data_IF_924680792646
#
_entry.id   IF_924680792646
#
_cell.length_a   1.000
_cell.length_b   1.000
_cell.length_c   1.000
_cell.angle_alpha   90.00
_cell.angle_beta   90.00
_cell.angle_gamma   90.00
#
_symmetry.space_group_name_H-M   'P 1'
#
loop_
_entity.id
_entity.type
_entity.pdbx_description
1 polymer ?
#
# COMPACT_ATOMS: atom_id res chain seq x y z
N UNK A 1 24.37 4.53 8.88
CA UNK A 1 23.13 5.85 8.04
C UNK A 1 21.75 5.05 8.41
N UNK A 2 20.43 5.87 8.76
CA UNK A 2 19.46 5.64 8.63
C UNK A 2 18.64 5.56 7.05
N UNK A 3 17.86 4.27 6.94
CA UNK A 3 17.00 4.72 5.06
C UNK A 3 15.88 4.79 5.60
N UNK A 4 15.38 5.01 5.03
CA UNK A 4 14.08 5.23 4.16
C UNK A 4 13.27 3.99 3.63
N UNK A 5 12.19 3.61 4.02
CA UNK A 5 11.39 2.76 3.32
C UNK A 5 10.02 3.08 3.05
N UNK A 6 9.44 2.34 2.46
CA UNK A 6 8.05 2.48 2.01
C UNK A 6 7.16 1.23 1.55
N UNK A 7 6.27 1.54 2.20
CA UNK A 7 5.06 -0.11 2.11
C UNK A 7 3.58 0.73 2.11
N UNK A 8 2.45 -0.03 2.58
CA UNK A 8 1.03 0.00 2.51
C UNK A 8 0.59 -0.96 2.45
N UNK A 9 -0.33 -1.13 2.41
CA UNK A 9 -1.75 -2.38 2.46
C UNK A 9 -1.56 -3.17 2.71
N UNK A 10 -1.18 -3.21 4.12
CA UNK A 10 -0.53 -4.44 4.99
C UNK A 10 -1.87 -4.91 5.79
N UNK A 11 -3.09 -4.36 5.87
CA UNK A 11 -4.27 -4.79 6.41
C UNK A 11 -4.13 -5.94 7.75
N UNK A 12 -3.22 -5.23 8.62
CA UNK A 12 -3.26 -6.40 9.85
C UNK A 12 -4.18 -6.62 10.23
N UNK A 13 -4.41 -7.51 10.95
CA UNK A 13 -5.87 -8.32 11.62
C UNK A 13 -7.11 -8.47 10.41
N UNK A 14 -6.79 -8.53 9.22
CA UNK A 14 -7.89 -8.37 7.85
C UNK A 14 -7.71 -9.74 7.95
N UNK A 15 -8.72 -11.05 8.59
CA UNK A 15 -8.65 -12.15 7.61
C UNK A 15 -9.31 -12.27 5.70
N UNK A 16 -9.84 -11.25 5.95
CA UNK A 16 -10.86 -11.65 4.68
C UNK A 16 -9.52 -11.12 3.28
N UNK A 17 -8.46 -9.85 3.98
CA UNK A 17 -7.79 -9.67 2.45
C UNK A 17 -6.62 -10.82 1.89
N UNK A 18 -6.68 -11.80 2.68
CA UNK A 18 -6.22 -13.05 2.22
C UNK A 18 -6.68 -13.66 1.27
N UNK A 19 -7.85 -13.79 1.21
CA UNK A 19 -8.63 -14.52 0.29
C UNK A 19 -9.39 -13.36 -1.01
N UNK A 20 -9.53 -11.64 -0.75
CA UNK A 20 -9.08 -10.89 -1.44
C UNK A 20 -7.92 -10.91 -2.72
N UNK A 21 -7.13 -10.86 -2.09
CA UNK A 21 -5.69 -10.64 -2.71
C UNK A 21 -4.73 -11.79 -3.10
N UNK A 22 -5.71 -12.62 -2.84
CA UNK A 22 -5.12 -13.90 -3.02
C UNK A 22 -3.61 -14.15 -1.91
N UNK A 23 -3.82 -13.57 -0.84
CA UNK A 23 -2.10 -13.68 -0.07
C UNK A 23 -2.03 -14.97 0.04
N UNK A 24 -0.71 -15.54 0.39
CA UNK A 24 -0.39 -16.80 0.68
C UNK A 24 -0.16 -17.23 2.29
N UNK A 25 -0.92 -16.80 2.57
CA UNK A 25 -1.21 -17.40 4.35
C UNK A 25 -2.42 -18.02 4.47
N UNK A 26 -2.21 -18.99 5.46
CA UNK A 26 -3.03 -19.77 6.02
C UNK A 26 -4.15 -19.71 6.98
N UNK A 27 -4.05 -18.48 7.90
CA UNK A 27 -4.82 -17.68 8.58
C UNK A 27 -3.52 -16.08 8.85
N UNK A 28 -4.73 -15.28 9.48
CA UNK A 28 -4.00 -13.92 9.67
C UNK A 28 -3.55 -13.50 10.87
N UNK A 29 -3.16 -14.56 11.70
CA UNK A 29 -1.94 -14.99 12.86
C UNK A 29 -1.43 -14.80 12.23
N UNK A 30 -0.90 -15.99 10.71
CA UNK A 30 0.37 -16.17 10.56
C UNK A 30 0.63 -14.74 9.40
N UNK A 31 -0.48 -14.63 8.84
CA UNK A 31 0.11 -13.71 7.79
C UNK A 31 0.85 -12.19 8.54
N UNK A 32 -0.01 -12.37 9.72
CA UNK A 32 0.65 -10.53 10.69
C UNK A 32 1.97 -10.84 11.33
N UNK A 33 2.20 -12.45 11.04
CA UNK A 33 3.95 -12.91 11.92
C UNK A 33 4.90 -12.38 10.77
N UNK A 34 4.05 -13.23 9.65
CA UNK A 34 5.03 -13.26 8.45
C UNK A 34 5.84 -11.69 8.15
N UNK A 35 4.62 -11.28 8.25
CA UNK A 35 4.91 -9.30 7.73
C UNK A 35 5.65 -8.79 8.55
N UNK A 36 5.25 -9.04 9.71
CA UNK A 36 5.88 -8.84 10.67
C UNK A 36 7.86 -8.82 10.95
N UNK A 37 7.52 -9.89 10.81
CA UNK A 37 9.00 -11.07 10.52
C UNK A 37 9.50 -10.20 9.05
N UNK A 38 9.28 -9.71 8.03
CA UNK A 38 9.19 -9.82 6.46
C UNK A 38 9.76 -8.27 6.89
N UNK A 39 9.66 -7.40 7.11
CA UNK A 39 9.28 -5.94 8.15
C UNK A 39 10.52 -5.93 8.90
N UNK A 40 10.92 -6.80 10.03
CA UNK A 40 12.09 -6.06 10.93
C UNK A 40 13.24 -6.28 10.12
N UNK A 41 13.19 -8.10 8.94
CA UNK A 41 14.12 -8.20 8.38
C UNK A 41 15.17 -6.94 7.71
N UNK A 42 14.20 -5.78 7.30
CA UNK A 42 14.99 -5.03 6.08
C UNK A 42 14.78 -3.13 7.03
N UNK A 43 13.62 -3.42 8.10
CA UNK A 43 13.99 -2.07 8.96
C UNK A 43 14.79 -2.09 10.29
N UNK A 44 16.20 -1.54 10.49
CA UNK A 44 16.36 -1.61 11.49
C UNK A 44 15.71 -0.98 12.37
N UNK A 45 15.92 -0.31 13.71
CA UNK A 45 15.31 0.07 14.98
C UNK A 45 15.31 1.81 14.66
N UNK A 46 16.53 2.70 13.99
CA UNK A 46 16.31 3.86 13.68
C UNK A 46 16.33 4.41 12.28
N UNK A 47 15.52 3.36 11.47
CA UNK A 47 15.03 3.34 10.21
C UNK A 47 13.92 4.83 10.49
N UNK A 48 13.60 5.02 9.06
CA UNK A 48 12.52 6.00 8.79
C UNK A 48 11.16 4.75 7.83
N UNK A 49 10.01 4.90 8.08
CA UNK A 49 9.09 4.10 7.32
C UNK A 49 7.91 4.57 6.80
N UNK A 50 7.62 5.00 5.65
CA UNK A 50 6.85 5.75 5.24
C UNK A 50 5.63 4.71 4.75
N UNK A 51 4.52 4.86 5.47
CA UNK A 51 3.32 3.78 5.00
C UNK A 51 2.19 4.22 4.70
N UNK A 52 1.94 4.32 3.76
CA UNK A 52 0.82 4.64 2.94
C UNK A 52 -0.61 4.41 2.55
N UNK A 53 -0.90 3.72 4.07
CA UNK A 53 -2.74 3.40 4.48
C UNK A 53 -2.91 1.90 3.96
N UNK A 54 -3.69 2.13 4.83
CA UNK A 54 -4.36 0.94 5.24
C UNK A 54 -3.62 -0.14 6.04
N UNK A 55 -3.25 0.67 7.26
CA UNK A 55 -2.10 -0.17 8.11
C UNK A 55 -3.26 -1.03 8.28
N UNK A 56 -4.47 -1.34 9.43
CA UNK A 56 -4.82 -2.50 9.92
C UNK A 56 -6.45 -2.37 9.98
N UNK A 57 -6.89 -3.28 9.81
CA UNK A 57 -8.80 -3.73 10.62
C UNK A 57 -8.78 -4.22 11.63
N UNK A 58 -10.12 -4.10 12.26
CA UNK A 58 -11.04 -5.12 12.74
C UNK A 58 -10.85 -4.09 14.47
N UNK A 59 -10.41 -4.38 15.69
CA UNK A 59 -10.54 -3.81 16.66
C UNK A 59 -9.58 -3.36 17.10
N UNK A 60 -9.31 -1.76 17.33
CA UNK A 60 -8.23 -0.82 17.52
C UNK A 60 -7.62 -0.99 18.57
N UNK A 61 -7.65 -1.85 19.59
CA UNK A 61 -7.50 -2.11 20.96
C UNK A 61 -6.25 -2.80 20.94
N UNK A 62 -6.35 -3.48 19.64
CA UNK A 62 -5.66 -4.86 19.17
C UNK A 62 -4.07 -4.05 18.24
N UNK A 63 -4.41 -3.15 17.40
CA UNK A 63 -3.65 -2.12 16.78
C UNK A 63 -2.29 -2.15 17.36
N UNK A 64 -1.82 -1.37 18.76
CA UNK A 64 -0.82 -1.23 19.66
C UNK A 64 0.03 -2.77 19.50
N UNK A 65 -0.66 -3.46 19.79
CA UNK A 65 0.60 -4.92 20.29
C UNK A 65 1.45 -5.37 18.88
N UNK A 66 0.38 -5.04 17.56
CA UNK A 66 1.19 -5.10 16.30
C UNK A 66 2.15 -4.44 16.08
N UNK A 67 1.66 -2.55 16.20
CA UNK A 67 2.63 -1.59 16.24
C UNK A 67 3.95 -1.46 16.86
N UNK A 68 3.61 -2.17 18.02
CA UNK A 68 4.68 -2.23 18.76
C UNK A 68 5.91 -2.97 18.74
N UNK A 69 5.59 -4.00 17.62
CA UNK A 69 6.68 -4.98 17.41
C UNK A 69 7.16 -4.80 15.96
N UNK A 70 6.84 -3.87 14.73
CA UNK A 70 7.13 -2.69 13.85
C UNK A 70 8.82 -2.59 14.33
N UNK A 71 9.72 -2.85 13.55
CA UNK A 71 11.06 -1.40 13.38
C UNK A 71 10.91 -0.24 12.96
N UNK A 72 11.74 0.63 13.16
CA UNK A 72 11.07 2.20 12.45
C UNK A 72 11.49 2.87 13.52
N UNK A 73 12.37 3.70 13.81
CA UNK A 73 12.58 4.78 14.83
C UNK A 73 11.54 6.19 14.67
N UNK A 74 10.95 6.37 13.26
CA UNK A 74 10.10 7.08 12.86
C UNK A 74 8.98 5.95 11.75
N UNK A 75 8.03 6.27 12.03
CA UNK A 75 6.85 5.86 11.18
C UNK A 75 5.59 6.84 10.82
N UNK A 76 5.80 7.30 9.93
CA UNK A 76 4.62 8.29 9.04
C UNK A 76 3.74 7.54 8.48
N UNK A 77 2.08 8.25 8.65
CA UNK A 77 1.47 7.69 7.58
C UNK A 77 0.80 8.58 6.92
N UNK A 78 0.47 7.85 5.59
CA UNK A 78 -0.39 8.47 4.36
C UNK A 78 -1.64 7.76 4.67
N UNK A 79 -2.50 8.53 5.12
CA UNK A 79 -3.62 7.67 5.31
C UNK A 79 -4.48 6.94 4.39
N UNK A 80 -5.11 5.77 4.20
CA UNK A 80 -5.86 4.90 3.31
C UNK A 80 -7.46 5.11 3.49
N UNK A 81 -8.03 4.56 2.92
CA UNK A 81 -9.47 5.04 3.35
C UNK A 81 -10.06 3.60 4.15
N UNK A 82 -9.20 3.17 4.83
CA UNK A 82 -9.57 1.64 5.90
C UNK A 82 -8.85 2.74 7.34
N UNK A 83 -8.41 3.70 7.02
CA UNK A 83 -7.33 3.97 8.37
C UNK A 83 -8.21 5.10 9.24
N UNK A 84 -8.29 5.34 10.58
CA UNK A 84 -8.68 5.70 11.77
C UNK A 84 -8.08 7.74 11.60
N UNK A 85 -9.00 8.58 12.23
CA UNK A 85 -8.66 9.49 11.83
C UNK A 85 -7.12 9.90 12.02
N UNK A 86 -6.51 10.71 11.88
CA UNK A 86 -4.78 11.51 11.27
C UNK A 86 -4.59 11.39 13.29
N UNK A 87 -5.70 11.45 14.24
CA UNK A 87 -5.20 12.07 15.65
C UNK A 87 -5.21 10.94 16.20
N UNK A 88 -6.31 9.51 15.94
CA UNK A 88 -6.19 8.09 16.18
C UNK A 88 -4.61 7.65 15.64
N UNK A 89 -4.08 7.46 14.24
CA UNK A 89 -3.25 7.22 13.96
C UNK A 89 -1.51 7.93 15.09
N UNK A 90 -1.96 8.98 15.21
CA UNK A 90 -0.62 9.61 16.31
C UNK A 90 -1.12 9.10 17.55
N UNK A 91 -1.80 8.79 17.97
CA UNK A 91 -2.17 8.08 19.77
C UNK A 91 -1.29 6.27 19.41
N UNK A 92 -2.05 6.17 18.36
CA UNK A 92 -1.55 4.79 18.32
C UNK A 92 0.25 4.62 17.91
N UNK A 93 0.86 5.66 17.50
CA UNK A 93 2.18 5.74 17.76
C UNK A 93 3.20 6.45 16.07
N UNK A 94 2.28 6.38 15.18
CA UNK A 94 3.03 6.91 14.01
C UNK A 94 3.28 8.66 14.29
N UNK A 95 4.17 8.75 14.21
CA UNK A 95 5.06 10.74 14.40
C UNK A 95 4.20 11.20 13.76
N UNK A 96 3.85 10.89 12.37
CA UNK A 96 2.79 11.96 11.31
C UNK A 96 2.25 11.22 10.81
N UNK A 97 0.71 12.02 10.82
CA UNK A 97 -0.71 11.11 9.91
C UNK A 97 -1.08 12.66 8.61
N UNK A 98 -0.74 12.13 7.79
CA UNK A 98 -1.15 13.01 6.59
C UNK A 98 -2.45 12.31 5.91
N UNK A 99 -3.23 13.15 4.59
CA UNK A 99 -3.52 12.71 3.66
C UNK A 99 -3.12 12.59 2.11
N UNK A 100 -1.91 13.48 2.43
CA UNK A 100 -1.03 13.08 1.20
C UNK A 100 0.55 14.00 1.29
N UNK A 101 1.59 14.12 1.05
CA UNK A 101 2.74 14.28 1.04
C UNK A 101 3.28 14.47 -0.15
N UNK A 102 4.20 15.62 -0.15
CA UNK A 102 5.25 15.51 -0.93
C UNK A 102 6.75 15.08 -0.31
N UNK A 103 7.74 14.19 -1.37
CA UNK A 103 8.35 14.08 -0.11
C UNK A 103 9.78 13.72 -1.62
N UNK A 104 11.04 14.70 -1.71
CA UNK A 104 11.72 14.61 -2.50
C UNK A 104 11.75 14.57 -4.15
N UNK A 105 10.64 15.35 -4.03
CA UNK A 105 9.78 14.99 -5.62
C UNK A 105 8.79 14.54 -5.85
N UNK A 106 8.52 13.30 -5.15
CA UNK A 106 7.51 12.38 -4.89
C UNK A 106 6.68 12.92 -4.02
N UNK A 107 5.23 12.48 -5.18
CA UNK A 107 3.83 13.06 -4.14
C UNK A 107 3.51 11.54 -3.47
N UNK A 108 2.66 11.50 -2.18
CA UNK A 108 2.97 10.25 -1.47
C UNK A 108 1.60 10.24 -1.26
N UNK A 109 0.34 9.50 -1.63
CA UNK A 109 -0.92 9.32 -1.79
C UNK A 109 -1.50 8.05 -1.54
N UNK A 110 -2.28 7.64 -0.97
CA UNK A 110 -2.97 6.14 -0.66
C UNK A 110 -3.26 5.64 -2.26
N UNK A 111 -4.36 6.74 -2.60
CA UNK A 111 -5.17 6.24 -3.61
C UNK A 111 -4.13 6.55 -5.02
N UNK A 112 -4.20 5.74 -6.31
CA UNK A 112 -3.41 6.23 -7.69
C UNK A 112 -4.30 7.39 -8.15
N UNK A 113 -3.72 8.26 -8.49
CA UNK A 113 -4.00 9.64 -9.66
C UNK A 113 -3.60 9.86 -10.73
N UNK A 114 -4.45 10.00 -11.70
CA UNK A 114 -3.42 10.76 -12.88
C UNK A 114 -2.69 12.16 -12.76
N UNK A 115 -1.75 12.04 -12.50
CA UNK A 115 -0.84 12.83 -12.39
C UNK A 115 0.66 13.21 -12.85
N UNK A 116 1.34 14.19 -13.34
CA UNK A 116 2.53 14.49 -13.96
C UNK A 116 3.75 14.24 -13.09
N UNK A 117 3.20 13.98 -12.01
CA UNK A 117 4.11 14.30 -10.81
C UNK A 117 4.44 12.37 -10.37
N UNK A 118 5.95 12.23 -10.41
CA UNK A 118 6.16 10.96 -9.81
C UNK A 118 5.42 10.74 -8.58
N UNK A 119 4.65 9.32 -8.38
CA UNK A 119 3.83 9.27 -7.47
C UNK A 119 4.38 7.70 -6.43
N UNK A 120 3.95 7.65 -5.50
CA UNK A 120 4.17 6.20 -4.50
C UNK A 120 2.45 5.82 -4.44
N UNK A 121 1.80 5.13 -4.53
CA UNK A 121 1.00 4.90 -3.75
C UNK A 121 0.72 3.53 -3.61
N UNK A 122 -0.40 3.25 -2.98
CA UNK A 122 -1.06 1.90 -2.72
C UNK A 122 -2.49 1.78 -2.86
N UNK A 123 -3.55 1.13 -2.58
CA UNK A 123 -4.94 0.84 -2.71
C UNK A 123 -5.36 -0.18 -3.57
N UNK A 124 -4.36 -0.38 -4.58
CA UNK A 124 -4.72 -0.79 -5.98
C UNK A 124 -3.77 -2.74 -5.34
N UNK A 125 -3.51 -3.09 -4.68
CA UNK A 125 -2.97 -4.12 -3.91
C UNK A 125 -1.81 -5.24 -5.08
N UNK A 126 -2.49 -6.25 -5.63
CA UNK A 126 -2.04 -7.19 -6.32
C UNK A 126 -1.28 -6.70 -7.90
N UNK A 127 -2.80 -5.39 -8.40
CA UNK A 127 -3.46 -5.06 -9.71
C UNK A 127 -1.89 -4.61 -10.43
N UNK A 128 -1.01 -4.10 -9.72
CA UNK A 128 0.08 -3.86 -10.87
C UNK A 128 1.28 -2.85 -9.76
N UNK A 129 2.67 -3.07 -9.90
CA UNK A 129 3.62 -2.92 -9.29
C UNK A 129 4.19 -1.44 -9.56
N UNK A 130 3.78 -0.90 -11.24
CA UNK A 130 4.45 0.07 -11.63
C UNK A 130 3.94 0.81 -13.01
N UNK A 131 3.25 1.92 -13.22
CA UNK A 131 3.17 2.52 -14.56
C UNK A 131 4.06 3.48 -14.57
N UNK A 132 5.01 4.00 -15.64
CA UNK A 132 5.93 4.79 -15.68
C UNK A 132 6.34 5.46 -14.02
N UNK A 133 5.93 6.41 -14.15
CA UNK A 133 6.66 7.09 -12.92
C UNK A 133 5.66 7.03 -11.18
N UNK A 134 4.56 6.24 -11.41
CA UNK A 134 3.52 6.00 -10.53
C UNK A 134 3.87 4.38 -9.78
N UNK A 135 4.36 4.40 -8.85
CA UNK A 135 4.24 3.28 -8.36
C UNK A 135 3.88 3.00 -6.91
N UNK A 136 3.23 1.46 -7.02
CA UNK A 136 2.50 0.71 -5.95
C UNK A 136 3.36 0.23 -5.33
N UNK A 137 3.01 0.60 -3.77
CA UNK A 137 3.89 0.58 -2.57
C UNK A 137 3.58 -0.78 -1.85
N UNK A 138 2.07 -1.24 -2.50
CA UNK A 138 1.48 -2.09 -1.69
C UNK A 138 2.20 -3.15 -0.89
N UNK A 139 2.21 -3.97 -0.23
CA UNK A 139 2.58 -5.32 0.35
C UNK A 139 2.59 -6.41 -0.63
N UNK A 140 1.43 -6.51 -1.48
CA UNK A 140 0.86 -7.58 -1.98
C UNK A 140 2.13 -8.06 -3.14
N UNK A 141 2.52 -6.50 -3.64
CA UNK A 141 3.63 -6.57 -5.40
C UNK A 141 4.49 -6.63 -5.00
N UNK A 142 5.31 -6.61 -3.30
CA UNK A 142 6.54 -6.34 -2.87
C UNK A 142 6.98 -7.61 -1.77
N UNK A 143 6.34 -8.67 -2.21
CA UNK A 143 6.77 -9.88 -1.55
C UNK A 143 6.08 -10.06 0.44
N UNK A 144 5.45 -8.92 0.64
CA UNK A 144 5.06 -8.40 2.10
C UNK A 144 6.39 -7.73 2.66
N UNK A 145 7.38 -7.50 1.74
CA UNK A 145 8.18 -6.35 2.46
C UNK A 145 8.56 -4.71 2.33
N UNK A 146 8.53 -4.37 3.01
CA UNK A 146 9.28 -2.69 2.49
C UNK A 146 10.41 -2.47 1.71
N UNK A 147 10.11 -1.73 1.09
CA UNK A 147 11.41 -0.80 -0.28
C UNK A 147 11.91 -0.07 -0.03
N UNK A 148 12.94 0.21 -0.69
CA UNK A 148 14.10 1.78 -0.29
C UNK A 148 13.25 2.38 -1.61
N UNK A 149 13.03 3.77 -2.03
CA UNK A 149 12.75 4.67 -3.13
C UNK A 149 14.12 3.95 -4.59
N UNK A 150 15.06 3.27 -4.17
CA UNK A 150 16.28 2.96 -5.05
C UNK A 150 15.66 1.15 -5.32
N UNK A 151 15.03 0.50 -4.38
CA UNK A 151 14.46 -0.56 -5.18
C UNK A 151 12.84 -0.36 -5.49
N UNK A 152 12.40 0.36 -5.28
CA UNK A 152 11.38 0.71 -6.23
C UNK A 152 11.42 1.10 -7.51
N UNK A 153 12.58 2.26 -7.38
CA UNK A 153 12.75 2.63 -8.95
C UNK A 153 12.85 1.67 -9.65
N UNK A 154 13.85 0.42 -9.45
CA UNK A 154 14.59 -0.67 -10.07
C UNK A 154 13.82 -1.35 -10.31
N UNK A 155 12.39 -1.36 -9.93
CA UNK A 155 11.65 -2.33 -10.12
C UNK A 155 11.01 -2.53 -11.87
N UNK A 156 11.09 -4.05 -11.92
CA UNK A 156 10.12 -4.08 -13.50
C UNK A 156 8.78 -3.13 -13.55
N UNK A 157 9.06 -2.68 -14.75
CA UNK A 157 7.62 -1.94 -15.19
C UNK A 157 6.83 -2.81 -15.50
N UNK A 158 5.75 -3.18 -15.33
CA UNK A 158 4.66 -3.91 -14.95
C UNK A 158 4.17 -3.85 -16.57
N UNK A 159 4.00 -4.94 -17.02
CA UNK A 159 3.64 -5.17 -18.42
C UNK A 159 2.41 -5.62 -18.51
N UNK A 160 1.20 -5.16 -17.38
CA UNK A 160 0.26 -5.96 -16.76
C UNK A 160 -1.30 -5.50 -17.57
N UNK A 161 -1.27 -6.65 -18.37
CA UNK A 161 -2.91 -7.09 -19.02
C UNK A 161 -3.84 -6.82 -18.27
N UNK A 162 -4.52 -6.22 -17.45
CA UNK A 162 -5.35 -6.23 -16.47
C UNK A 162 -6.69 -6.58 -17.30
N UNK A 163 -7.28 -7.66 -17.05
CA UNK A 163 -8.95 -8.27 -17.45
C UNK A 163 -9.72 -7.49 -16.95
N UNK A 164 -10.26 -6.54 -17.02
CA UNK A 164 -11.62 -5.94 -16.42
C UNK A 164 -12.53 -7.23 -15.79
N UNK A 165 -12.60 -7.10 -14.76
CA UNK A 165 -14.10 -8.42 -13.98
C UNK A 165 -15.10 -8.25 -14.50
N UNK A 166 -15.53 -7.04 -14.65
CA UNK A 166 -16.78 -6.69 -15.29
C UNK A 166 -17.27 -6.90 -16.65
N UNK A 167 -16.48 -6.28 -17.68
CA UNK A 167 -16.43 -6.28 -19.12
C UNK A 167 -15.51 -7.45 -19.83
N UNK A 168 -14.45 -8.03 -19.49
CA UNK A 168 -13.66 -8.88 -19.72
C UNK A 168 -12.40 -8.07 -20.35
N UNK A 169 -12.55 -6.85 -20.90
CA UNK A 169 -11.52 -5.98 -21.78
C UNK A 169 -10.57 -5.75 -20.80
N UNK A 170 -9.31 -6.15 -21.76
CA UNK A 170 -7.98 -6.12 -21.27
C UNK A 170 -7.35 -4.78 -21.45
N UNK A 171 -7.03 -4.16 -20.16
CA UNK A 171 -6.44 -2.97 -20.25
C UNK A 171 -5.30 -2.75 -20.22
N UNK A 172 -4.67 -2.16 -20.86
CA UNK A 172 -3.10 -1.84 -21.03
C UNK A 172 -2.11 -1.00 -20.45
N UNK A 173 -3.60 0.44 -20.14
CA UNK A 173 -2.30 1.70 -19.72
C UNK A 173 -3.36 2.09 -18.61
N UNK A 174 -2.79 3.34 -17.87
CA UNK A 174 -3.13 3.56 -16.72
C UNK A 174 -4.41 4.64 -17.10
N UNK A 175 -4.42 5.49 -18.44
CA UNK A 175 -5.92 5.53 -18.60
C UNK A 175 -7.20 4.82 -18.86
N UNK A 176 -6.90 3.73 -19.57
CA UNK A 176 -8.20 2.50 -19.49
C UNK A 176 -8.51 2.27 -17.82
N UNK A 177 -7.54 2.33 -17.33
CA UNK A 177 -7.86 1.41 -15.65
C UNK A 177 -8.69 3.03 -15.22
N UNK A 178 -8.63 4.00 -15.42
CA UNK A 178 -9.29 5.27 -14.48
C UNK A 178 -11.05 5.32 -15.10
N UNK A 179 -11.13 4.65 -15.78
CA UNK A 179 -12.28 4.87 -16.54
C UNK A 179 -13.17 4.02 -15.98
N UNK A 180 -12.60 2.68 -14.95
CA UNK A 180 -13.24 1.60 -14.59
C UNK A 180 -13.33 2.01 -12.70
N UNK A 181 -13.31 3.51 -12.53
CA UNK A 181 -13.79 3.78 -10.52
C UNK A 181 -14.87 3.41 -10.29
N UNK A 182 -15.00 3.04 -9.32
CA UNK A 182 -16.44 2.36 -8.74
C UNK A 182 -16.67 1.29 -8.82
N UNK A 183 -16.29 0.31 -9.54
CA UNK A 183 -16.82 -1.05 -9.89
C UNK A 183 -17.59 -0.73 -11.09
N UNK A 184 -17.52 0.74 -11.99
CA UNK A 184 -18.43 0.40 -13.04
C UNK A 184 -17.65 0.75 -14.40
N UNK A 185 -17.98 -0.46 -15.36
CA UNK A 185 -17.27 -0.28 -16.71
C UNK A 185 -17.81 1.17 -17.37
N UNK A 186 -17.03 1.46 -18.04
CA UNK A 186 -17.41 2.94 -19.07
C UNK A 186 -18.37 2.26 -20.20
N UNK A 187 -18.40 0.89 -20.53
CA UNK A 187 -19.75 0.34 -21.17
C UNK A 187 -21.28 0.15 -20.84
N UNK A 188 -21.21 0.16 -19.23
CA UNK A 188 -22.51 0.11 -18.94
C UNK A 188 -23.43 1.26 -18.93
N UNK A 189 -22.44 2.61 -19.46
CA UNK A 189 -23.33 3.86 -19.79
C UNK A 189 -23.98 4.45 -21.09
N UNK A 190 -23.90 3.09 -21.99
CA UNK A 190 -24.54 3.23 -23.40
C UNK A 190 -25.32 1.76 -23.57
N UNK A 191 -26.65 2.06 -23.09
CA UNK A 191 -27.62 1.07 -23.53
C UNK A 191 -28.87 2.20 -24.03
#
# INVERSE_FOLDING_TARGET
>A
MSKIFFTSDTHFNHANVIKYCTRPFDSVEEMNREMITRWNAVVGPEDTVYHLGDFAIGKASEWPIIFRQLNGGKKILIRGNHDRSQRHMIELGFAEAHNKLEWNGWLLQHEPVKTPKKLLCGHIHEKWRRLGWIINVGVDVWDFTPRTIEELVKGEESTWEYKCRYCGAMLRRLEENFGHRDGKCAKEGRA
#
